data_IF_399252795063
#
_entry.id   IF_399252795063
#
_cell.length_a   1.000
_cell.length_b   1.000
_cell.length_c   1.000
_cell.angle_alpha   90.00
_cell.angle_beta   90.00
_cell.angle_gamma   90.00
#
_symmetry.space_group_name_H-M   'P 1'
#
loop_
_entity.id
_entity.type
_entity.pdbx_description
1 polymer ?
#
# COMPACT_ATOMS: atom_id res chain seq x y z
N UNK A 1 -7.95 15.99 28.13
CA UNK A 1 -7.70 13.88 28.02
C UNK A 1 -8.98 13.09 27.53
N UNK A 2 -8.50 12.95 26.10
CA UNK A 2 -9.35 11.84 25.55
C UNK A 2 -9.90 10.70 26.14
N UNK A 3 -10.46 10.28 26.35
CA UNK A 3 -10.49 8.84 26.63
C UNK A 3 -10.23 7.51 25.89
N UNK A 4 -9.32 6.81 26.10
CA UNK A 4 -9.01 6.11 25.28
C UNK A 4 -10.04 4.83 25.07
N UNK A 5 -10.91 5.18 23.60
CA UNK A 5 -12.24 4.03 23.46
C UNK A 5 -11.49 2.59 24.03
N UNK A 6 -12.58 2.53 24.70
CA UNK A 6 -11.93 0.88 25.20
C UNK A 6 -11.40 0.04 23.91
N UNK A 7 -11.64 0.41 22.71
CA UNK A 7 -11.63 -0.59 21.25
C UNK A 7 -10.14 0.09 20.81
N UNK A 8 -9.33 0.92 21.64
CA UNK A 8 -8.11 1.63 21.58
C UNK A 8 -6.40 1.06 22.53
N UNK A 9 -7.16 0.17 23.74
CA UNK A 9 -6.23 -0.54 24.19
C UNK A 9 -6.10 -1.90 23.90
N UNK A 10 -5.00 -2.64 24.01
CA UNK A 10 -5.27 -3.97 23.19
C UNK A 10 -4.72 -5.17 24.37
N UNK A 11 -6.38 -5.06 25.21
CA UNK A 11 -5.71 -5.62 26.36
C UNK A 11 -5.30 -6.92 26.51
N UNK A 12 -5.63 -7.64 25.65
CA UNK A 12 -5.23 -9.13 25.74
C UNK A 12 -3.81 -9.23 25.21
N UNK A 13 -3.43 -8.51 24.72
CA UNK A 13 -1.90 -8.90 24.23
C UNK A 13 -1.46 -8.26 25.25
N UNK A 14 -1.39 -7.24 26.27
CA UNK A 14 -0.98 -6.76 27.62
C UNK A 14 -1.28 -7.55 28.88
N UNK A 15 -2.22 -8.69 28.81
CA UNK A 15 -2.74 -9.29 29.56
C UNK A 15 -1.68 -10.54 29.63
N UNK A 16 -1.41 -10.77 27.82
CA UNK A 16 0.08 -12.23 27.46
C UNK A 16 0.86 -11.60 27.57
N UNK A 17 1.66 -10.12 28.37
CA UNK A 17 2.79 -9.36 28.08
C UNK A 17 3.01 -9.88 30.01
N UNK A 18 2.18 -9.68 30.64
CA UNK A 18 2.11 -9.80 32.13
C UNK A 18 2.12 -10.25 32.61
N UNK A 19 1.12 -11.74 32.05
CA UNK A 19 1.06 -12.95 32.78
C UNK A 19 2.11 -13.47 32.97
N UNK A 20 2.59 -13.38 31.63
CA UNK A 20 3.84 -13.85 31.32
C UNK A 20 5.21 -12.83 31.57
N UNK A 21 5.16 -11.82 32.60
CA UNK A 21 6.24 -11.31 33.08
C UNK A 21 7.11 -10.42 32.18
N UNK A 22 7.08 -10.73 30.94
CA UNK A 22 7.73 -9.96 29.51
C UNK A 22 8.51 -8.43 29.65
N UNK A 23 10.05 -8.60 30.12
CA UNK A 23 10.48 -7.48 30.21
C UNK A 23 11.65 -6.84 28.80
N UNK A 24 11.44 -5.74 28.43
CA UNK A 24 12.43 -5.32 27.67
C UNK A 24 11.89 -3.86 27.09
N UNK A 25 13.06 -3.06 25.80
CA UNK A 25 12.35 -2.25 25.15
C UNK A 25 11.81 -2.71 23.97
N UNK A 26 10.87 -1.74 23.60
CA UNK A 26 9.66 -2.68 22.47
C UNK A 26 9.67 -1.27 21.64
N UNK A 27 9.73 -1.45 20.20
CA UNK A 27 9.00 -1.14 19.13
C UNK A 27 7.89 -0.62 18.94
N UNK A 28 6.94 0.16 18.75
CA UNK A 28 5.85 -0.22 18.48
C UNK A 28 4.83 0.91 17.34
N UNK A 29 4.00 1.00 17.61
CA UNK A 29 2.98 1.62 16.34
C UNK A 29 2.45 2.66 17.14
N UNK A 30 2.54 4.30 16.54
CA UNK A 30 2.27 5.19 16.98
C UNK A 30 0.65 5.51 17.12
N UNK A 31 0.73 5.04 18.73
CA UNK A 31 -0.54 4.64 19.35
C UNK A 31 -0.69 5.19 21.11
N UNK A 32 -2.30 5.28 21.18
CA UNK A 32 -2.13 5.30 22.46
C UNK A 32 -2.14 4.74 23.32
N UNK A 33 -2.37 3.07 22.82
CA UNK A 33 -2.35 1.70 23.51
C UNK A 33 -0.76 1.19 24.42
N UNK A 34 0.12 1.19 23.36
CA UNK A 34 1.48 1.19 23.46
C UNK A 34 2.10 2.32 24.86
N UNK A 35 1.41 3.67 24.20
CA UNK A 35 1.98 4.42 26.07
C UNK A 35 1.63 4.07 27.68
N UNK A 36 -0.15 3.62 27.03
CA UNK A 36 -0.34 3.04 28.09
C UNK A 36 0.25 1.68 29.07
N UNK A 37 0.93 1.39 28.47
CA UNK A 37 1.46 -0.15 28.98
C UNK A 37 2.91 0.34 29.42
N UNK A 38 3.47 1.25 28.98
CA UNK A 38 4.74 2.08 29.81
C UNK A 38 4.28 2.59 30.91
N UNK A 39 3.19 2.77 31.21
CA UNK A 39 2.71 3.77 32.30
C UNK A 39 2.44 2.87 32.85
N UNK A 40 1.52 1.27 33.06
CA UNK A 40 0.83 1.07 33.96
C UNK A 40 2.07 -0.20 34.42
N UNK A 41 2.80 -0.84 33.65
CA UNK A 41 3.48 -1.55 33.53
C UNK A 41 5.30 -1.16 33.36
N UNK A 42 5.49 -0.76 34.60
CA UNK A 42 6.85 0.50 34.41
C UNK A 42 8.30 -1.33 34.50
N UNK A 43 8.31 -2.05 34.56
CA UNK A 43 8.70 -3.63 34.12
C UNK A 43 8.93 -3.79 32.59
N UNK A 44 7.67 -3.16 31.59
CA UNK A 44 7.50 -3.76 30.70
C UNK A 44 8.26 -2.10 29.34
N UNK A 45 8.84 -1.55 29.01
CA UNK A 45 9.31 -0.34 28.73
C UNK A 45 8.86 0.02 27.50
N UNK A 46 7.75 -0.32 27.56
CA UNK A 46 7.30 0.18 26.24
C UNK A 46 7.28 1.72 25.58
N UNK A 47 7.88 2.20 24.79
CA UNK A 47 8.41 3.90 24.77
C UNK A 47 8.73 4.59 23.39
N UNK A 48 8.61 3.04 22.27
CA UNK A 48 9.54 4.26 21.31
C UNK A 48 8.40 3.88 20.05
N UNK A 49 7.75 5.05 20.29
CA UNK A 49 6.28 5.73 19.39
C UNK A 49 6.88 6.91 18.67
N UNK A 50 7.38 7.14 17.88
CA UNK A 50 8.27 8.23 17.03
C UNK A 50 8.39 9.71 17.97
N UNK A 51 8.24 9.84 18.77
CA UNK A 51 7.64 10.86 20.00
C UNK A 51 8.96 11.88 19.92
N UNK A 52 9.28 13.19 19.31
CA UNK A 52 10.46 13.77 18.98
C UNK A 52 10.72 14.72 20.55
N UNK A 53 10.17 14.80 21.46
CA UNK A 53 10.17 15.15 22.71
C UNK A 53 11.42 14.10 23.79
N UNK A 54 11.08 12.79 23.30
CA UNK A 54 11.47 11.69 23.89
C UNK A 54 12.83 11.17 23.09
N UNK A 55 12.76 11.11 22.01
CA UNK A 55 13.56 10.22 20.76
C UNK A 55 14.24 11.11 20.15
N UNK A 56 14.05 12.38 19.96
CA UNK A 56 14.48 13.70 18.59
C UNK A 56 14.07 12.68 17.30
N UNK A 57 14.37 14.33 16.23
CA UNK A 57 13.65 14.71 15.08
C UNK A 57 14.58 13.10 14.42
N UNK A 58 15.73 13.09 14.56
CA UNK A 58 15.99 11.99 13.61
C UNK A 58 15.63 10.88 13.97
N UNK A 59 15.38 10.77 14.97
CA UNK A 59 14.68 8.77 15.21
C UNK A 59 13.24 8.99 14.68
N UNK A 60 12.17 10.02 14.76
CA UNK A 60 11.33 10.39 14.22
C UNK A 60 11.31 10.21 12.45
N UNK A 61 12.21 10.98 11.94
CA UNK A 61 12.11 10.41 10.90
C UNK A 61 12.50 9.17 10.30
N UNK A 62 12.95 8.55 10.97
CA UNK A 62 13.58 7.33 10.76
C UNK A 62 12.47 6.17 10.74
N UNK A 63 11.94 6.13 12.61
CA UNK A 63 10.46 5.89 12.35
C UNK A 63 9.84 5.66 11.60
N UNK A 64 9.21 6.88 10.88
CA UNK A 64 8.63 7.17 9.95
C UNK A 64 8.89 6.87 8.73
N UNK A 65 10.24 6.45 7.96
CA UNK A 65 10.75 6.03 7.17
C UNK A 65 10.61 4.37 7.56
N UNK A 66 10.61 3.36 8.54
CA UNK A 66 10.54 2.25 8.67
C UNK A 66 8.71 2.07 8.55
N UNK A 67 7.98 3.09 9.40
CA UNK A 67 6.39 2.28 8.88
C UNK A 67 5.79 3.18 7.48
N UNK A 68 6.46 3.60 6.90
CA UNK A 68 6.27 4.29 5.43
C UNK A 68 6.47 3.32 4.34
N UNK A 69 7.77 3.35 4.55
CA UNK A 69 8.25 1.97 3.45
C UNK A 69 9.08 0.93 3.66
N UNK A 70 8.76 0.59 5.20
CA UNK A 70 9.23 -0.62 5.50
C UNK A 70 10.85 -0.80 5.04
N UNK A 71 11.43 -0.17 5.67
CA UNK A 71 12.94 0.43 5.66
C UNK A 71 13.74 -0.64 6.74
N UNK A 72 13.80 -1.98 6.37
CA UNK A 72 14.20 -2.86 7.60
C UNK A 72 15.84 -2.67 8.29
N UNK A 73 16.53 -1.84 6.86
CA UNK A 73 17.84 -1.63 7.30
C UNK A 73 18.18 -0.72 8.66
N UNK A 74 16.96 0.18 8.73
CA UNK A 74 17.04 1.29 9.68
C UNK A 74 16.11 0.88 10.49
N UNK A 75 15.63 -0.41 10.57
CA UNK A 75 15.24 -0.79 11.65
C UNK A 75 15.60 -1.45 12.61
N UNK A 76 17.18 -2.14 11.94
CA UNK A 76 18.02 -3.13 12.61
C UNK A 76 19.13 -2.19 13.57
N UNK A 77 19.00 -1.28 12.71
CA UNK A 77 20.03 0.18 13.55
C UNK A 77 19.27 0.62 14.59
N UNK A 78 17.91 0.96 14.66
CA UNK A 78 17.02 1.21 15.89
C UNK A 78 17.25 0.14 16.99
N UNK A 79 17.11 -1.23 16.56
CA UNK A 79 17.02 -2.08 17.20
C UNK A 79 18.37 -2.36 18.09
N UNK A 80 19.55 -1.83 17.29
CA UNK A 80 20.94 -1.86 18.52
C UNK A 80 21.04 -0.67 19.32
N UNK A 81 20.91 1.00 18.63
CA UNK A 81 20.73 1.85 19.58
C UNK A 81 19.86 1.90 20.69
N UNK A 82 19.13 1.02 20.77
CA UNK A 82 18.51 1.09 21.79
C UNK A 82 18.04 0.34 22.70
N UNK A 83 18.46 -0.94 21.73
CA UNK A 83 18.54 -2.32 22.64
C UNK A 83 17.11 -2.79 22.74
N UNK A 84 16.52 -2.82 21.46
CA UNK A 84 15.50 -4.00 21.70
C UNK A 84 15.09 -4.69 21.75
N UNK A 85 14.12 -5.31 22.34
CA UNK A 85 13.97 -6.96 22.76
C UNK A 85 12.49 -7.40 21.72
N UNK A 86 11.68 -6.50 22.00
CA UNK A 86 10.50 -6.94 21.47
C UNK A 86 9.95 -6.00 20.64
N UNK A 87 8.76 -6.44 20.01
CA UNK A 87 7.77 -5.61 18.46
C UNK A 87 6.82 -5.38 19.11
N UNK A 88 6.04 -4.81 19.57
CA UNK A 88 4.81 -4.99 19.74
C UNK A 88 3.84 -3.93 19.27
N UNK A 89 3.01 -4.62 18.00
CA UNK A 89 1.88 -3.73 17.28
C UNK A 89 0.20 -3.76 17.27
N UNK A 90 -0.10 -2.77 17.85
CA UNK A 90 -1.25 -2.85 17.96
C UNK A 90 -2.41 -2.35 17.23
N UNK A 91 -1.94 -2.76 15.95
CA UNK A 91 -2.65 -2.11 14.83
C UNK A 91 -4.41 -2.37 14.65
N UNK A 92 -5.23 -1.46 15.76
CA UNK A 92 -6.63 -1.40 15.45
C UNK A 92 -7.03 -0.21 14.75
N UNK A 93 -5.85 0.66 14.11
CA UNK A 93 -6.35 1.74 13.48
C UNK A 93 -5.37 2.10 12.47
N UNK A 94 -4.52 1.54 12.00
CA UNK A 94 -3.81 2.04 11.40
C UNK A 94 -2.76 0.65 10.62
N UNK A 95 -2.43 0.21 9.12
CA UNK A 95 -1.82 -0.57 8.30
C UNK A 95 -0.68 -0.41 9.06
N UNK A 96 -0.72 -2.06 9.24
CA UNK A 96 1.24 -2.47 9.47
C UNK A 96 1.62 -2.52 8.12
N UNK A 97 2.59 -1.84 8.06
CA UNK A 97 3.44 -2.11 6.40
C UNK A 97 3.86 -3.55 6.15
N UNK A 98 3.06 -4.44 5.49
CA UNK A 98 3.26 -5.74 5.04
C UNK A 98 4.87 -6.20 4.97
N UNK A 99 5.86 -5.35 4.32
CA UNK A 99 7.06 -5.47 4.30
C UNK A 99 7.85 -5.85 5.49
N UNK A 100 7.55 -4.77 6.52
CA UNK A 100 7.78 -4.61 7.84
C UNK A 100 7.41 -5.97 8.71
N UNK A 101 5.89 -6.34 8.71
CA UNK A 101 5.29 -7.93 9.30
C UNK A 101 6.51 -8.96 8.25
N UNK A 102 6.75 -8.83 7.07
CA UNK A 102 6.88 -10.07 6.86
C UNK A 102 8.53 -10.30 6.85
N UNK A 103 9.39 -8.99 7.21
CA UNK A 103 11.09 -8.85 8.04
C UNK A 103 10.73 -9.58 8.89
N UNK A 104 9.76 -9.58 10.40
CA UNK A 104 10.16 -9.75 11.10
C UNK A 104 9.56 -11.03 11.48
N UNK A 105 8.86 -11.88 10.53
CA UNK A 105 8.29 -13.19 10.61
C UNK A 105 9.12 -14.38 10.25
N UNK A 106 9.95 -13.87 8.97
CA UNK A 106 10.58 -14.33 8.13
C UNK A 106 12.06 -14.51 8.73
N UNK A 107 12.58 -13.74 9.59
CA UNK A 107 13.72 -13.23 10.53
C UNK A 107 13.90 -14.63 11.66
N UNK A 108 15.26 -14.72 11.70
CA UNK A 108 15.31 -16.22 12.44
C UNK A 108 15.85 -15.11 14.14
N UNK A 109 16.23 -14.04 13.80
CA UNK A 109 16.09 -13.12 15.21
C UNK A 109 15.01 -12.76 16.08
N UNK A 110 14.09 -12.97 15.47
CA UNK A 110 12.13 -12.56 15.59
C UNK A 110 11.26 -13.49 15.98
N UNK A 111 10.62 -13.79 16.66
CA UNK A 111 9.89 -14.96 16.85
C UNK A 111 8.23 -14.16 17.33
N UNK A 112 7.48 -14.71 16.25
CA UNK A 112 5.83 -14.15 16.59
C UNK A 112 5.12 -15.11 17.77
N UNK A 113 5.24 -14.24 19.08
CA UNK A 113 4.72 -15.11 20.58
C UNK A 113 3.14 -14.84 20.38
N UNK A 114 2.92 -13.89 19.83
CA UNK A 114 1.22 -13.50 19.99
C UNK A 114 0.78 -12.54 18.77
N UNK A 115 -0.84 -13.29 18.39
CA UNK A 115 -1.15 -13.22 17.11
C UNK A 115 -2.88 -13.07 17.52
N UNK A 116 -3.68 -11.76 17.64
CA UNK A 116 -4.80 -11.99 17.46
C UNK A 116 -5.27 -10.46 17.44
N UNK A 117 -6.79 -10.38 16.92
CA UNK A 117 -7.27 -8.93 16.45
C UNK A 117 -6.86 -7.86 17.33
N UNK A 118 -6.17 -7.52 18.29
CA UNK A 118 -5.89 -6.55 19.18
C UNK A 118 -4.21 -6.15 18.60
N UNK A 119 -3.57 -6.94 18.87
CA UNK A 119 -2.11 -7.00 18.72
C UNK A 119 -0.91 -8.42 17.73
N UNK A 120 0.01 -7.68 17.37
CA UNK A 120 0.90 -8.50 17.05
C UNK A 120 2.21 -8.34 17.88
N UNK A 121 2.88 -9.31 18.66
CA UNK A 121 3.82 -9.07 19.23
C UNK A 121 5.35 -10.35 18.79
N UNK A 122 6.19 -9.50 18.36
CA UNK A 122 7.50 -10.12 18.67
C UNK A 122 8.41 -10.55 19.18
N UNK A 123 9.44 -11.16 19.59
CA UNK A 123 9.82 -11.08 20.54
C UNK A 123 11.52 -11.81 19.83
N UNK A 124 12.45 -10.96 20.62
CA UNK A 124 13.90 -11.13 19.74
C UNK A 124 14.47 -12.64 20.15
N UNK A 125 14.97 -13.24 19.46
CA UNK A 125 15.40 -14.91 19.74
C UNK A 125 16.52 -14.52 20.69
N UNK A 126 16.32 -14.69 21.55
CA UNK A 126 17.57 -14.03 22.84
C UNK A 126 17.19 -15.33 24.20
N UNK A 127 18.70 -15.40 24.78
CA UNK A 127 18.35 -15.95 26.09
C UNK A 127 17.22 -15.97 26.74
N UNK A 128 17.15 -14.60 27.40
CA UNK A 128 15.80 -14.26 28.30
C UNK A 128 14.25 -14.46 28.02
N UNK A 129 14.20 -14.80 26.58
CA UNK A 129 13.03 -15.47 25.97
C UNK A 129 13.01 -16.96 25.24
N UNK A 130 14.06 -17.82 25.65
CA UNK A 130 13.68 -18.91 24.87
C UNK A 130 12.93 -20.05 25.57
N UNK A 131 12.57 -19.93 26.67
CA UNK A 131 11.61 -20.88 27.55
C UNK A 131 10.18 -20.00 26.72
N UNK A 132 9.45 -18.74 26.53
CA UNK A 132 8.38 -18.99 26.51
C UNK A 132 8.13 -18.50 24.95
N UNK A 133 9.61 -18.19 24.17
CA UNK A 133 9.25 -18.46 22.76
C UNK A 133 9.23 -20.26 22.57
N UNK A 134 9.48 -21.12 22.85
CA UNK A 134 9.65 -22.32 22.78
C UNK A 134 7.41 -22.76 23.44
N UNK A 135 7.15 -21.97 23.98
CA UNK A 135 5.59 -22.24 24.39
C UNK A 135 5.13 -21.46 23.25
N UNK A 136 5.30 -20.49 22.73
CA UNK A 136 3.97 -19.92 22.31
C UNK A 136 4.71 -19.28 20.62
N UNK A 137 5.93 -19.86 20.29
CA UNK A 137 6.31 -19.60 19.05
C UNK A 137 4.78 -19.87 18.02
N UNK A 138 4.45 -19.11 17.00
CA UNK A 138 3.16 -19.40 15.99
C UNK A 138 3.43 -19.56 14.68
N UNK A 139 3.62 -20.33 14.38
CA UNK A 139 3.42 -21.00 12.80
C UNK A 139 2.10 -20.45 12.53
N UNK A 140 1.59 -19.33 11.86
CA UNK A 140 0.70 -18.93 10.69
C UNK A 140 0.34 -19.18 10.03
N UNK A 141 0.96 -20.41 9.39
CA UNK A 141 0.46 -21.52 8.47
C UNK A 141 -0.49 -22.75 9.03
N UNK A 142 -0.47 -22.85 10.28
CA UNK A 142 -0.85 -23.92 11.34
C UNK A 142 -1.95 -23.60 12.28
N UNK A 143 -1.85 -22.07 12.56
CA UNK A 143 -2.62 -21.08 13.41
C UNK A 143 -3.90 -21.12 13.19
N UNK A 144 -4.81 -21.05 13.62
CA UNK A 144 -6.33 -21.17 13.78
C UNK A 144 -6.41 -20.24 14.89
N UNK A 145 -7.65 -19.00 14.72
CA UNK A 145 -8.29 -18.82 16.07
C UNK A 145 -9.32 -19.87 17.02
N UNK A 146 -9.12 -19.29 18.04
CA UNK A 146 -9.76 -20.00 19.38
C UNK A 146 -11.45 -19.34 18.96
N UNK A 147 -12.40 -20.51 19.00
CA UNK A 147 -13.48 -20.35 18.80
C UNK A 147 -14.00 -19.10 20.22
N UNK A 148 -14.94 -18.24 19.67
CA UNK A 148 -15.38 -17.67 20.81
C UNK A 148 -16.43 -18.61 21.60
N UNK A 149 -15.98 -18.40 22.93
CA UNK A 149 -17.26 -19.02 23.95
C UNK A 149 -18.39 -17.60 23.65
N UNK A 150 -19.19 -18.17 22.72
CA UNK A 150 -20.58 -16.79 22.44
C UNK A 150 -21.43 -17.00 23.96
N UNK A 151 -21.35 -17.98 24.38
CA UNK A 151 -22.52 -18.08 25.59
C UNK A 151 -21.57 -17.25 27.20
N UNK A 152 -20.25 -17.57 27.18
CA UNK A 152 -19.30 -16.38 28.12
C UNK A 152 -19.49 -14.79 27.63
N UNK A 153 -19.24 -14.97 25.85
CA UNK A 153 -18.91 -13.14 25.64
C UNK A 153 -20.45 -12.35 25.80
N UNK A 154 -21.70 -13.24 25.42
CA UNK A 154 -23.05 -12.95 25.30
C UNK A 154 -23.35 -12.10 24.21
N UNK A 155 -24.40 -12.21 23.69
CA UNK A 155 -24.52 -11.40 22.24
C UNK A 155 -24.32 -10.35 22.18
N UNK A 156 -24.05 -9.47 23.15
CA UNK A 156 -24.15 -7.91 22.54
C UNK A 156 -22.59 -7.44 22.63
N UNK A 157 -21.53 -8.71 22.64
CA UNK A 157 -19.83 -8.17 22.60
C UNK A 157 -19.61 -9.22 21.53
N UNK A 158 -20.41 -9.92 20.39
CA UNK A 158 -20.00 -10.51 19.36
C UNK A 158 -19.54 -9.14 18.18
N UNK A 159 -18.33 -8.79 17.80
CA UNK A 159 -18.03 -7.95 16.92
C UNK A 159 -17.47 -8.33 15.97
N UNK A 160 -17.87 -8.20 14.60
CA UNK A 160 -16.84 -8.82 13.76
C UNK A 160 -15.71 -8.32 13.31
N UNK A 161 -15.35 -6.94 13.91
CA UNK A 161 -14.48 -6.25 13.69
C UNK A 161 -13.05 -7.24 14.11
N UNK A 162 -13.35 -8.46 15.13
CA UNK A 162 -12.00 -9.16 15.56
C UNK A 162 -11.70 -9.56 14.56
N UNK A 163 -12.44 -10.57 13.80
CA UNK A 163 -12.14 -11.76 13.23
C UNK A 163 -11.66 -10.88 11.86
N UNK A 164 -11.97 -9.38 11.82
CA UNK A 164 -11.72 -8.80 10.36
C UNK A 164 -10.37 -8.04 10.40
N UNK A 165 -9.73 -7.99 11.78
CA UNK A 165 -8.36 -7.39 11.97
C UNK A 165 -7.64 -8.59 11.98
N UNK A 166 -7.54 -9.52 12.23
CA UNK A 166 -6.87 -10.85 12.27
C UNK A 166 -6.56 -11.30 10.77
N UNK A 167 -8.10 -11.33 10.05
CA UNK A 167 -7.86 -11.24 8.23
C UNK A 167 -7.40 -10.14 8.13
N UNK A 168 -6.74 -8.81 8.31
CA UNK A 168 -6.45 -7.57 7.34
C UNK A 168 -4.92 -8.34 8.00
N UNK A 169 -4.91 -8.75 8.85
CA UNK A 169 -3.11 -8.70 9.12
C UNK A 169 -2.56 -9.61 8.60
N UNK A 170 -3.09 -10.99 8.39
CA UNK A 170 -2.98 -12.18 7.70
C UNK A 170 -2.97 -11.74 6.35
N UNK A 171 -3.85 -10.93 5.71
CA UNK A 171 -3.48 -10.63 4.09
C UNK A 171 -2.07 -10.07 3.92
N UNK A 172 -1.80 -9.00 5.44
CA UNK A 172 -0.98 -8.19 4.84
C UNK A 172 0.80 -8.93 5.41
N UNK A 173 0.70 -10.44 5.54
CA UNK A 173 1.85 -11.01 5.74
C UNK A 173 1.48 -12.37 4.70
N UNK A 174 0.39 -12.24 3.97
CA UNK A 174 0.28 -13.07 2.64
C UNK A 174 0.02 -13.99 3.05
N UNK A 175 -0.81 -14.53 4.26
CA UNK A 175 -1.41 -15.69 4.68
C UNK A 175 -2.87 -15.78 4.27
N UNK A 176 -3.18 -15.68 2.89
CA UNK A 176 -4.34 -15.35 2.08
C UNK A 176 -5.28 -16.48 2.19
N UNK A 177 -4.98 -17.28 2.46
CA UNK A 177 -6.16 -18.58 3.16
C UNK A 177 -6.28 -18.57 4.37
N UNK A 178 -6.02 -18.75 5.53
CA UNK A 178 -6.36 -18.00 6.89
C UNK A 178 -6.56 -16.15 6.87
N UNK A 179 -6.48 -15.75 5.83
CA UNK A 179 -7.50 -14.70 6.14
C UNK A 179 -8.78 -14.56 5.33
N UNK A 180 -8.92 -15.10 4.67
CA UNK A 180 -9.88 -15.42 3.71
C UNK A 180 -10.91 -16.25 4.78
N UNK A 181 -9.93 -17.26 6.00
CA UNK A 181 -11.30 -18.45 6.85
C UNK A 181 -11.74 -16.97 8.01
N UNK A 182 -10.70 -15.91 8.44
CA UNK A 182 -11.00 -15.35 9.63
C UNK A 182 -11.90 -14.05 8.76
N UNK A 183 -11.77 -13.71 7.56
CA UNK A 183 -12.65 -12.90 6.95
C UNK A 183 -14.47 -13.54 7.18
N UNK A 184 -14.39 -14.40 6.46
CA UNK A 184 -15.65 -15.65 6.66
C UNK A 184 -16.37 -15.39 7.86
N UNK A 185 -15.33 -15.87 9.04
CA UNK A 185 -16.05 -15.57 10.45
C UNK A 185 -16.48 -14.58 10.41
N UNK A 186 -16.02 -13.90 10.57
CA UNK A 186 -16.71 -12.16 10.30
C UNK A 186 -17.64 -11.62 9.72
N UNK A 187 -18.05 -12.31 8.40
CA UNK A 187 -19.08 -12.40 8.31
C UNK A 187 -20.57 -13.05 8.69
N UNK A 188 -19.87 -14.39 9.21
CA UNK A 188 -20.75 -15.12 9.65
C UNK A 188 -21.88 -14.48 11.05
N UNK A 189 -20.60 -13.55 11.35
CA UNK A 189 -21.23 -12.82 12.41
C UNK A 189 -22.21 -11.72 12.19
N UNK A 190 -21.47 -10.97 11.37
CA UNK A 190 -22.24 -9.78 11.09
C UNK A 190 -22.19 -9.67 9.15
N UNK A 191 -23.51 -10.46 8.71
CA UNK A 191 -23.57 -10.53 6.97
C UNK A 191 -23.47 -9.08 6.13
N UNK A 192 -23.23 -7.76 6.97
CA UNK A 192 -23.32 -6.62 6.69
C UNK A 192 -22.28 -5.86 6.72
N UNK A 193 -21.01 -6.47 7.46
CA UNK A 193 -20.02 -5.70 7.19
C UNK A 193 -19.11 -5.70 5.72
N UNK A 194 -19.23 -4.76 5.31
CA UNK A 194 -18.56 -4.49 4.09
C UNK A 194 -17.12 -5.10 3.55
N UNK A 195 -16.17 -4.43 4.99
CA UNK A 195 -14.80 -4.18 5.02
C UNK A 195 -14.54 -5.67 4.82
N UNK A 196 -14.89 -6.82 5.18
CA UNK A 196 -14.39 -8.61 5.26
C UNK A 196 -14.87 -9.09 3.35
N UNK A 197 -15.77 -8.28 2.57
CA UNK A 197 -16.08 -8.52 1.66
C UNK A 197 -14.64 -7.51 0.62
N UNK A 198 -14.74 -6.65 0.82
CA UNK A 198 -12.98 -5.86 -0.05
C UNK A 198 -12.31 -7.15 0.51
N UNK A 199 -11.97 -6.97 1.80
CA UNK A 199 -10.40 -7.94 1.81
C UNK A 199 -10.09 -9.13 0.76
N UNK A 200 -11.80 -9.99 0.76
CA UNK A 200 -11.31 -11.71 0.12
C UNK A 200 -11.72 -11.02 -1.35
N UNK A 201 -12.54 -9.56 -1.94
CA UNK A 201 -12.09 -9.42 -2.89
C UNK A 201 -10.67 -9.05 -3.41
N UNK A 202 -9.82 -8.27 -2.82
CA UNK A 202 -8.67 -7.88 -2.58
C UNK A 202 -7.81 -9.35 -2.51
N UNK A 203 -7.92 -10.14 -2.49
CA UNK A 203 -7.24 -11.34 -1.99
C UNK A 203 -7.56 -12.01 -3.43
N UNK A 204 -8.87 -12.22 -4.31
CA UNK A 204 -9.08 -12.54 -5.42
C UNK A 204 -8.27 -12.18 -6.60
N UNK A 205 -8.19 -10.59 -6.27
CA UNK A 205 -7.83 -9.52 -7.06
C UNK A 205 -6.13 -9.98 -7.22
N UNK A 206 -5.55 -10.04 -6.34
CA UNK A 206 -3.90 -10.38 -6.15
C UNK A 206 -3.62 -11.58 -6.91
N UNK A 207 -4.78 -12.39 -6.82
CA UNK A 207 -4.67 -13.84 -7.79
C UNK A 207 -4.90 -14.12 -9.00
N UNK A 208 -5.60 -12.70 -9.18
CA UNK A 208 -5.98 -12.53 -10.84
C UNK A 208 -7.16 -13.36 -11.27
N UNK A 209 -8.00 -13.45 -9.99
CA UNK A 209 -9.13 -14.53 -10.29
C UNK A 209 -10.30 -13.13 -10.49
N UNK A 210 -10.39 -11.80 -11.74
CA UNK A 210 -10.82 -10.89 -11.57
C UNK A 210 -12.65 -10.85 -10.96
N UNK A 211 -13.32 -12.01 -11.79
CA UNK A 211 -14.40 -12.31 -11.87
C UNK A 211 -14.90 -12.60 -10.15
N UNK A 212 -14.08 -13.66 -9.41
CA UNK A 212 -14.36 -13.56 -8.35
C UNK A 212 -14.14 -12.29 -7.58
N UNK A 213 -13.52 -11.37 -7.65
CA UNK A 213 -13.44 -9.90 -7.12
C UNK A 213 -14.14 -9.27 -7.18
N UNK A 214 -14.84 -9.10 -8.54
CA UNK A 214 -15.64 -8.38 -8.86
C UNK A 214 -17.14 -8.29 -7.89
N UNK A 215 -17.34 -10.10 -7.80
CA UNK A 215 -18.79 -10.23 -6.72
C UNK A 215 -18.32 -9.71 -5.32
N UNK A 216 -17.61 -9.94 -4.77
CA UNK A 216 -16.91 -9.22 -3.59
C UNK A 216 -16.97 -7.87 -3.36
N UNK A 217 -16.45 -6.83 -4.71
CA UNK A 217 -16.15 -5.72 -4.19
C UNK A 217 -17.82 -4.92 -4.39
N UNK A 218 -18.42 -5.95 -5.82
CA UNK A 218 -19.63 -4.99 -5.54
C UNK A 218 -20.71 -5.14 -4.24
N UNK A 219 -20.46 -6.30 -3.88
CA UNK A 219 -21.11 -6.59 -2.39
C UNK A 219 -20.68 -5.88 -1.38
N UNK A 220 -19.21 -5.36 -1.11
CA UNK A 220 -18.63 -4.52 -0.45
C UNK A 220 -19.31 -2.99 -0.64
N UNK A 221 -19.61 -2.71 -1.83
CA UNK A 221 -20.19 -1.61 -2.12
C UNK A 221 -21.00 -1.52 -2.28
N UNK A 222 -22.22 -2.09 -2.45
CA UNK A 222 -23.69 -2.40 -1.90
C UNK A 222 -23.82 -2.26 -0.27
N UNK A 223 -23.09 -2.41 0.67
CA UNK A 223 -23.56 -1.96 1.87
C UNK A 223 -22.55 -1.32 2.66
N UNK A 224 -21.60 -0.38 1.49
CA UNK A 224 -21.04 0.83 2.03
C UNK A 224 -20.86 1.72 0.60
N UNK A 225 -21.97 2.01 0.12
CA UNK A 225 -21.88 3.11 -1.17
C UNK A 225 -21.42 4.56 -1.40
N UNK A 226 -21.49 4.88 -0.15
CA UNK A 226 -19.71 6.15 0.49
C UNK A 226 -18.86 6.17 0.23
N UNK A 227 -18.53 4.94 0.51
CA UNK A 227 -16.81 4.25 0.50
C UNK A 227 -15.94 4.55 -0.54
N UNK A 228 -15.55 5.94 -0.56
CA UNK A 228 -14.78 5.98 -2.01
C UNK A 228 -13.63 4.58 -2.38
N UNK A 229 -13.00 4.55 -1.38
CA UNK A 229 -11.89 3.41 -1.50
C UNK A 229 -12.52 1.93 -2.22
N UNK A 230 -13.77 1.46 -1.38
CA UNK A 230 -14.51 0.64 -1.92
C UNK A 230 -14.97 0.69 -3.08
N UNK A 231 -15.24 1.59 -3.82
CA UNK A 231 -15.60 2.03 -5.46
C UNK A 231 -14.46 2.18 -6.35
N UNK A 232 -13.14 2.28 -5.59
CA UNK A 232 -11.89 2.36 -6.42
C UNK A 232 -11.63 1.60 -6.76
N UNK A 233 -12.29 -0.13 -5.88
CA UNK A 233 -11.47 -1.37 -5.63
C UNK A 233 -12.94 -1.82 -6.77
N UNK A 234 -13.75 -1.70 -6.74
CA UNK A 234 -15.07 -2.07 -7.55
C UNK A 234 -14.79 -1.28 -9.42
N UNK A 235 -14.47 -0.37 -9.56
CA UNK A 235 -13.69 0.24 -10.59
C UNK A 235 -12.77 -0.65 -11.56
N UNK A 236 -11.95 -0.61 -10.56
CA UNK A 236 -10.63 -1.73 -10.86
C UNK A 236 -11.33 -2.91 -11.07
N UNK A 237 -12.16 -3.74 -10.64
CA UNK A 237 -12.65 -4.92 -11.05
C UNK A 237 -13.48 -4.96 -12.06
N UNK A 238 -14.23 -3.91 -12.30
CA UNK A 238 -14.83 -3.66 -13.47
C UNK A 238 -13.98 -3.85 -15.16
N UNK A 239 -12.99 -2.53 -14.53
CA UNK A 239 -11.84 -2.66 -16.02
C UNK A 239 -11.09 -4.04 -15.74
N UNK A 240 -11.11 -5.05 -15.19
CA UNK A 240 -10.25 -6.37 -15.11
C UNK A 240 -10.63 -6.94 -15.82
N UNK A 241 -12.04 -7.03 -15.93
CA UNK A 241 -12.81 -8.12 -16.44
C UNK A 241 -13.36 -7.46 -17.98
N UNK A 242 -12.90 -6.51 -18.18
CA UNK A 242 -13.21 -5.53 -19.34
C UNK A 242 -14.39 -5.17 -19.73
N UNK A 243 -15.11 -4.57 -18.31
CA UNK A 243 -16.61 -4.23 -18.81
C UNK A 243 -16.02 -2.62 -18.25
N UNK A 244 -15.45 -1.72 -19.28
CA UNK A 244 -14.52 -0.53 -19.58
C UNK A 244 -15.68 0.74 -19.02
N UNK A 245 -16.75 0.50 -20.03
CA UNK A 245 -17.92 1.57 -19.53
C UNK A 245 -18.13 1.54 -18.19
N UNK A 246 -18.25 0.45 -17.70
CA UNK A 246 -19.01 0.29 -15.79
C UNK A 246 -17.95 0.79 -15.08
N UNK A 247 -16.60 0.70 -15.18
CA UNK A 247 -15.52 1.23 -14.97
C UNK A 247 -15.19 2.63 -14.98
N UNK A 248 -15.51 3.13 -16.28
CA UNK A 248 -15.92 4.90 -16.06
C UNK A 248 -16.74 5.32 -15.34
N UNK A 249 -18.11 4.77 -15.70
CA UNK A 249 -19.26 4.86 -14.69
C UNK A 249 -18.64 5.01 -12.71
N UNK A 250 -17.97 4.30 -12.54
CA UNK A 250 -18.02 4.08 -11.24
C UNK A 250 -16.89 4.93 -10.62
N UNK A 251 -15.57 5.15 -11.92
CA UNK A 251 -14.68 6.75 -12.00
C UNK A 251 -15.67 7.75 -11.46
N UNK A 252 -16.28 7.98 -12.37
CA UNK A 252 -17.01 9.52 -12.45
C UNK A 252 -17.99 9.74 -11.00
N UNK A 253 -18.30 8.54 -10.37
CA UNK A 253 -19.05 8.84 -9.17
C UNK A 253 -17.70 8.78 -8.59
N UNK A 254 -17.19 8.49 -8.60
CA UNK A 254 -15.64 8.94 -7.37
C UNK A 254 -15.57 10.08 -7.72
N UNK A 255 -15.29 11.24 -9.09
CA UNK A 255 -15.22 12.50 -9.22
C UNK A 255 -16.08 13.36 -8.53
N UNK A 256 -17.72 12.75 -8.35
CA UNK A 256 -18.65 13.33 -7.86
C UNK A 256 -18.24 13.48 -6.91
N UNK A 257 -17.69 12.54 -6.24
CA UNK A 257 -17.73 12.81 -4.68
C UNK A 257 -16.32 13.12 -4.40
N UNK A 258 -15.25 13.67 -5.09
CA UNK A 258 -13.98 14.18 -4.75
C UNK A 258 -13.88 14.78 -6.21
N UNK A 259 -14.15 15.96 -6.47
CA UNK A 259 -13.55 16.82 -7.40
C UNK A 259 -12.83 16.58 -7.96
N UNK A 260 -11.75 16.73 -6.82
CA UNK A 260 -10.22 17.21 -7.14
C UNK A 260 -9.17 15.97 -6.48
N UNK A 261 -9.62 14.92 -7.18
CA UNK A 261 -8.54 13.79 -6.89
C UNK A 261 -8.32 13.04 -8.31
N UNK A 262 -6.35 13.40 -8.37
CA UNK A 262 -5.89 13.37 -9.30
C UNK A 262 -5.46 11.63 -9.70
N UNK A 263 -5.31 10.86 -8.35
CA UNK A 263 -5.80 9.55 -9.10
C UNK A 263 -7.30 8.91 -9.43
N UNK A 264 -8.10 9.62 -8.91
CA UNK A 264 -9.34 9.32 -10.37
C UNK A 264 -9.33 9.52 -11.30
N UNK A 265 -8.46 10.63 -11.31
CA UNK A 265 -8.79 11.10 -13.23
C UNK A 265 -7.44 10.86 -14.09
N UNK A 266 -6.50 10.24 -13.37
CA UNK A 266 -5.66 8.82 -14.11
C UNK A 266 -6.38 7.98 -14.32
N UNK A 267 -6.82 7.63 -13.57
CA UNK A 267 -7.92 5.67 -13.78
C UNK A 267 -9.02 6.33 -14.88
N UNK A 268 -9.89 7.08 -14.96
CA UNK A 268 -10.45 7.60 -15.61
C UNK A 268 -9.79 7.45 -17.21
N UNK A 269 -8.76 8.31 -17.09
CA UNK A 269 -8.00 8.46 -18.66
C UNK A 269 -7.63 7.22 -18.77
N UNK A 270 -7.09 6.31 -18.00
CA UNK A 270 -6.44 5.22 -18.00
C UNK A 270 -8.07 4.13 -19.18
N UNK A 271 -8.87 4.75 -18.51
CA UNK A 271 -10.09 3.45 -18.52
C UNK A 271 -10.60 4.20 -20.51
N UNK A 272 -10.90 5.48 -20.25
CA UNK A 272 -10.93 6.35 -21.68
C UNK A 272 -10.09 5.46 -23.01
N UNK A 273 -8.66 5.25 -22.58
CA UNK A 273 -7.80 4.99 -24.02
C UNK A 273 -8.53 3.68 -24.26
N UNK A 274 -9.07 2.92 -23.32
CA UNK A 274 -9.37 1.62 -23.38
C UNK A 274 -10.48 1.53 -24.02
N UNK A 275 -11.43 2.39 -24.28
CA UNK A 275 -12.21 3.02 -24.81
C UNK A 275 -12.39 3.40 -26.27
N UNK A 276 -10.86 3.95 -26.57
CA UNK A 276 -10.43 4.52 -27.80
C UNK A 276 -11.13 6.44 -27.83
N UNK A 277 -11.42 6.56 -26.45
CA UNK A 277 -11.46 7.80 -26.37
C UNK A 277 -10.84 8.90 -26.09
N UNK A 278 -9.78 9.27 -26.84
CA UNK A 278 -8.68 9.81 -26.86
C UNK A 278 -8.61 11.28 -26.34
N UNK A 279 -9.46 11.88 -26.75
CA UNK A 279 -9.05 13.01 -26.34
C UNK A 279 -9.66 13.13 -24.84
N UNK A 280 -11.12 12.66 -24.42
CA UNK A 280 -11.57 12.68 -23.07
C UNK A 280 -10.50 12.34 -22.31
N UNK A 281 -9.55 11.11 -22.54
CA UNK A 281 -9.06 10.61 -21.65
C UNK A 281 -7.24 12.00 -21.47
N UNK A 282 -6.93 12.21 -22.63
CA UNK A 282 -6.26 13.63 -22.53
C UNK A 282 -6.65 14.98 -21.99
N UNK A 283 -7.77 15.23 -21.69
CA UNK A 283 -9.16 16.29 -20.96
C UNK A 283 -8.78 15.88 -19.55
N UNK A 284 -9.43 14.18 -19.40
CA UNK A 284 -9.34 14.27 -17.42
C UNK A 284 -7.73 13.98 -17.39
N UNK A 285 -7.02 13.54 -17.85
CA UNK A 285 -5.25 13.63 -17.37
C UNK A 285 -4.44 15.01 -17.36
N UNK A 286 -5.06 15.93 -18.19
CA UNK A 286 -4.65 17.19 -18.22
C UNK A 286 -5.05 17.82 -17.03
N UNK A 287 -6.87 17.77 -16.52
CA UNK A 287 -6.95 18.11 -15.50
C UNK A 287 -6.50 17.77 -13.90
N UNK A 288 -5.93 16.18 -14.03
CA UNK A 288 -5.24 15.71 -13.33
C UNK A 288 -4.13 15.86 -12.60
N UNK A 289 -3.04 16.43 -13.88
CA UNK A 289 -1.86 17.15 -13.62
C UNK A 289 -1.85 18.71 -13.04
N UNK A 290 -3.07 19.20 -13.87
CA UNK A 290 -3.18 20.36 -13.15
C UNK A 290 -3.05 20.57 -11.69
N UNK A 291 -3.87 19.27 -10.83
CA UNK A 291 -4.22 19.58 -10.06
C UNK A 291 -2.83 18.98 -8.84
N UNK A 292 -1.92 18.17 -9.79
CA UNK A 292 -0.87 17.25 -9.18
C UNK A 292 0.19 17.64 -10.57
N UNK A 293 1.16 18.46 -10.16
CA UNK A 293 1.73 18.19 -11.52
C UNK A 293 3.42 17.30 -11.50
N UNK A 294 3.11 16.78 -10.00
CA UNK A 294 4.38 15.83 -9.71
C UNK A 294 4.34 14.41 -10.08
N UNK A 295 3.26 13.97 -10.87
CA UNK A 295 3.01 12.59 -11.35
C UNK A 295 3.36 12.18 -12.62
N UNK A 296 4.98 12.32 -12.97
CA UNK A 296 5.10 12.39 -14.78
C UNK A 296 5.68 11.10 -14.69
N UNK A 297 5.46 9.96 -14.08
CA UNK A 297 5.34 8.40 -14.22
C UNK A 297 3.76 8.16 -14.88
N UNK A 298 3.02 8.56 -14.64
CA UNK A 298 1.39 8.30 -14.73
C UNK A 298 1.51 8.95 -16.05
N UNK A 299 1.99 9.68 -16.79
CA UNK A 299 1.48 10.36 -18.10
C UNK A 299 2.39 9.97 -18.85
N UNK A 300 3.78 8.99 -18.80
CA UNK A 300 4.69 8.21 -19.21
C UNK A 300 3.59 6.91 -19.12
N UNK A 301 3.11 6.27 -18.30
CA UNK A 301 2.59 4.89 -18.45
C UNK A 301 1.08 5.46 -19.53
N UNK A 302 0.84 6.38 -19.54
CA UNK A 302 -0.68 6.29 -20.56
C UNK A 302 0.24 6.49 -21.87
N UNK A 303 1.02 7.29 -22.25
CA UNK A 303 2.12 7.47 -23.09
C UNK A 303 2.51 6.19 -23.74
N UNK A 304 2.93 5.19 -22.99
CA UNK A 304 3.63 4.32 -23.50
C UNK A 304 2.39 3.40 -23.82
N UNK A 305 1.01 3.11 -22.88
CA UNK A 305 0.27 2.62 -23.41
C UNK A 305 -0.17 3.19 -24.89
N UNK A 306 -0.53 3.85 -25.28
CA UNK A 306 -0.87 5.01 -26.65
C UNK A 306 -0.06 4.04 -27.21
N UNK A 307 1.31 4.67 -27.09
CA UNK A 307 2.81 3.94 -28.28
C UNK A 307 2.14 2.73 -28.77
N UNK A 308 2.10 1.83 -27.74
CA UNK A 308 2.01 0.45 -27.90
C UNK A 308 0.74 -0.12 -28.75
N UNK A 309 -0.58 0.85 -28.61
CA UNK A 309 -1.73 0.97 -29.68
C UNK A 309 -1.73 1.21 -30.67
N UNK A 310 -0.45 2.14 -31.32
CA UNK A 310 -0.37 2.97 -32.27
C UNK A 310 -1.18 4.22 -32.17
N UNK A 311 -1.14 4.82 -31.33
CA UNK A 311 -1.90 6.37 -30.86
C UNK A 311 -1.15 7.32 -30.89
N UNK A 312 0.14 7.30 -31.36
CA UNK A 312 1.18 8.50 -31.82
C UNK A 312 1.26 9.58 -31.33
N UNK A 313 0.06 10.37 -31.57
CA UNK A 313 -0.12 11.91 -31.39
C UNK A 313 -0.59 12.17 -30.12
N UNK A 314 -1.11 10.98 -29.53
CA UNK A 314 -1.88 11.55 -28.22
C UNK A 314 -0.59 10.68 -27.36
N UNK A 315 0.30 9.70 -27.56
CA UNK A 315 1.11 9.38 -26.53
C UNK A 315 2.23 10.63 -26.44
N UNK A 316 2.30 11.43 -27.95
CA UNK A 316 2.90 12.44 -27.78
C UNK A 316 2.90 13.49 -26.37
N UNK A 317 1.39 14.03 -27.14
CA UNK A 317 0.46 14.95 -25.97
C UNK A 317 0.71 14.53 -24.72
N UNK A 318 0.57 13.52 -24.42
CA UNK A 318 0.61 12.50 -22.68
C UNK A 318 1.93 13.17 -22.37
N UNK A 319 3.15 12.09 -22.95
CA UNK A 319 4.90 13.22 -22.32
C UNK A 319 5.45 14.31 -22.78
N UNK A 320 4.30 15.46 -23.36
CA UNK A 320 4.71 16.93 -23.44
C UNK A 320 3.85 17.28 -22.18
N UNK A 321 2.92 17.16 -22.02
CA UNK A 321 1.95 17.32 -20.56
C UNK A 321 2.91 17.18 -19.44
N UNK A 322 4.11 15.68 -19.60
CA UNK A 322 4.98 16.00 -18.48
C UNK A 322 5.91 16.84 -18.14
N UNK A 323 6.21 17.16 -19.43
CA UNK A 323 7.30 19.00 -19.29
C UNK A 323 6.76 19.82 -18.47
N UNK A 324 5.56 19.99 -18.21
CA UNK A 324 5.25 20.68 -16.74
C UNK A 324 5.60 20.93 -15.80
N UNK A 325 6.68 19.30 -15.46
CA UNK A 325 6.87 19.40 -14.36
C UNK A 325 8.51 19.46 -14.73
N UNK A 326 9.57 19.56 -13.76
CA UNK A 326 11.16 19.35 -13.62
C UNK A 326 11.84 17.75 -13.53
N UNK A 327 10.74 17.28 -13.36
CA UNK A 327 11.12 15.75 -12.85
C UNK A 327 11.36 14.77 -14.10
N UNK A 328 12.58 14.10 -14.36
CA UNK A 328 12.20 12.70 -15.14
C UNK A 328 11.95 13.62 -17.14
N UNK A 329 13.14 15.15 -17.03
CA UNK A 329 12.95 15.61 -18.52
C UNK A 329 13.96 14.96 -19.56
N UNK A 330 14.93 14.24 -18.62
CA UNK A 330 15.86 13.57 -20.01
C UNK A 330 14.86 11.99 -20.61
N UNK A 331 14.31 11.31 -19.21
CA UNK A 331 13.52 10.27 -20.04
C UNK A 331 11.85 10.75 -20.53
N UNK A 332 11.46 11.73 -20.83
CA UNK A 332 10.37 12.05 -21.40
C UNK A 332 10.77 12.79 -22.51
N UNK A 333 12.13 13.16 -22.82
CA UNK A 333 12.53 13.95 -23.94
C UNK A 333 12.95 12.49 -24.85
N UNK A 334 13.50 11.70 -24.08
CA UNK A 334 14.01 10.02 -25.15
C UNK A 334 12.27 9.35 -25.58
N UNK A 335 11.33 9.84 -24.77
CA UNK A 335 10.14 9.27 -25.24
C UNK A 335 9.61 10.03 -26.21
N UNK A 336 9.52 11.02 -26.40
CA UNK A 336 9.09 11.67 -27.34
C UNK A 336 9.77 11.81 -28.64
N UNK A 337 11.03 11.58 -28.31
CA UNK A 337 12.13 11.37 -29.39
C UNK A 337 12.03 9.62 -30.23
N UNK A 338 11.65 9.01 -29.32
CA UNK A 338 11.04 7.71 -29.73
C UNK A 338 10.12 7.58 -30.72
N UNK A 339 8.80 8.33 -30.51
CA UNK A 339 7.71 8.08 -31.10
C UNK A 339 7.87 9.18 -32.70
N UNK A 340 8.90 10.14 -32.41
CA UNK A 340 8.92 10.83 -33.92
C UNK A 340 10.22 9.63 -34.66
N UNK A 341 10.80 8.66 -34.01
CA UNK A 341 11.21 7.33 -34.62
C UNK A 341 10.28 7.18 -35.39
N UNK A 342 9.46 6.43 -34.73
CA UNK A 342 8.03 5.05 -35.11
C UNK A 342 7.39 6.13 -36.22
N UNK A 343 7.36 7.59 -36.34
CA UNK A 343 6.26 8.43 -36.93
C UNK A 343 7.47 8.81 -38.42
N UNK A 344 8.66 7.93 -38.06
CA UNK A 344 9.85 8.07 -39.37
C UNK A 344 10.29 10.00 -39.76
N UNK A 345 10.16 10.80 -38.63
CA UNK A 345 10.27 11.86 -38.21
C UNK A 345 11.67 12.29 -37.81
N UNK A 346 13.05 11.76 -38.40
CA UNK A 346 13.57 11.72 -37.81
C UNK A 346 14.53 12.94 -37.31
N UNK A 347 14.41 13.97 -37.98
CA UNK A 347 14.92 15.41 -37.58
C UNK A 347 14.16 15.75 -35.99
N UNK A 348 13.19 15.71 -35.92
CA UNK A 348 12.77 15.82 -34.84
C UNK A 348 12.66 14.20 -33.74
N UNK A 349 12.98 13.94 -33.91
CA UNK A 349 13.41 12.43 -33.25
C UNK A 349 15.29 12.92 -32.58
N UNK A 350 16.11 13.46 -33.61
CA UNK A 350 17.25 13.94 -33.27
C UNK A 350 17.37 14.90 -32.02
N UNK A 351 16.23 16.06 -32.84
CA UNK A 351 15.70 16.98 -31.85
C UNK A 351 15.41 16.71 -30.23
N UNK A 352 15.18 15.73 -29.92
CA UNK A 352 14.51 15.78 -28.59
C UNK A 352 15.32 14.57 -27.88
N UNK A 353 16.57 14.04 -28.75
CA UNK A 353 17.67 12.91 -27.99
C UNK A 353 18.83 14.16 -27.93
N UNK A 354 19.09 15.00 -28.29
CA UNK A 354 19.82 16.45 -28.29
C UNK A 354 19.30 16.28 -26.95
N UNK A 355 18.25 16.83 -26.51
CA UNK A 355 17.55 17.80 -25.25
C UNK A 355 17.77 16.27 -24.17
N UNK A 356 17.64 15.21 -24.16
CA UNK A 356 18.03 14.45 -23.57
C UNK A 356 19.58 14.58 -22.97
N UNK A 357 20.80 14.20 -24.01
CA UNK A 357 21.55 14.40 -23.51
C UNK A 357 22.62 16.00 -23.16
N UNK A 358 21.45 16.93 -23.27
CA UNK A 358 22.00 18.06 -23.17
C UNK A 358 21.73 17.64 -20.98
N UNK A 359 20.45 16.89 -20.91
CA UNK A 359 20.10 16.74 -19.39
C UNK A 359 20.87 15.94 -18.44
N UNK A 360 21.02 14.69 -19.30
CA UNK A 360 21.95 13.55 -18.85
C UNK A 360 23.14 13.07 -19.97
N UNK A 361 24.40 13.45 -19.70
CA UNK A 361 24.92 13.05 -20.95
C UNK A 361 25.81 11.64 -20.83
N UNK A 362 25.40 11.03 -19.75
CA UNK A 362 25.77 9.74 -19.96
C UNK A 362 24.99 8.64 -20.45
N UNK A 363 23.51 9.19 -21.14
CA UNK A 363 22.77 8.19 -21.65
C UNK A 363 23.38 7.56 -23.18
N UNK A 364 24.00 6.42 -22.77
CA UNK A 364 24.97 5.94 -23.90
C UNK A 364 24.07 5.04 -25.24
N UNK A 365 22.59 4.87 -24.62
CA UNK A 365 21.38 4.22 -25.31
C UNK A 365 20.90 5.50 -26.45
N UNK A 366 21.17 6.37 -26.07
CA UNK A 366 20.55 7.42 -26.93
C UNK A 366 21.29 7.74 -28.35
N UNK A 367 22.76 7.75 -27.16
CA UNK A 367 23.59 7.96 -28.77
C UNK A 367 23.65 6.93 -29.67
N UNK A 368 23.62 5.83 -29.31
CA UNK A 368 23.06 4.36 -30.18
C UNK A 368 22.15 4.78 -31.03
N UNK A 369 21.10 4.72 -30.61
CA UNK A 369 20.08 5.90 -31.74
C UNK A 369 20.28 6.78 -32.56
N UNK A 370 20.92 7.38 -32.04
CA UNK A 370 21.54 8.87 -32.74
C UNK A 370 22.25 8.53 -33.94
N UNK A 371 23.11 7.37 -33.54
CA UNK A 371 23.70 7.00 -34.85
C UNK A 371 23.98 6.80 -36.01
N UNK A 372 23.41 5.71 -36.66
CA UNK A 372 21.99 6.05 -37.99
C UNK A 372 21.01 7.00 -37.99
N UNK A 373 21.36 8.33 -37.53
CA UNK A 373 20.06 9.47 -37.77
C UNK A 373 20.92 10.09 -37.96
N UNK A 374 22.58 10.65 -37.76
CA UNK A 374 23.51 11.41 -37.37
C UNK A 374 24.03 12.12 -38.88
N UNK A 375 23.69 11.44 -40.18
CA UNK A 375 23.84 11.58 -41.66
C UNK A 375 22.41 12.62 -42.08
N UNK A 376 21.27 12.58 -41.36
CA UNK A 376 20.25 13.55 -41.88
C UNK A 376 20.25 14.70 -41.17
N UNK A 377 21.03 15.44 -40.34
CA UNK A 377 21.30 16.68 -39.39
C UNK A 377 22.24 17.62 -40.84
N UNK A 378 21.62 18.42 -41.38
CA UNK A 378 22.64 19.58 -41.89
C UNK A 378 23.45 20.28 -41.12
N UNK A 379 23.74 20.02 -40.10
CA UNK A 379 24.36 21.45 -39.23
C UNK A 379 25.67 20.79 -38.54
N UNK A 380 25.88 19.71 -39.23
CA UNK A 380 27.82 19.84 -38.62
C UNK A 380 28.70 19.71 -39.83
#
# INVERSE_FOLDING_TARGET
FGGVSLDSYPYKAVDFLVDHKVKGNFFNDFNSGAYLLGRTFPDIKVSMDGRTEVYGGEYFRGYLKIWEKGDTQLFEKIVQEYQLTGVFLSSVRQLIPAKFLNYLYDSPDWKLVYFDYDAVIFLKNIKEYQDLIMEHDIDLLKWESEPLDIVKIGPKRLEPYRYYYRAFTLESMGFDDQAKKEAKMALDFNPSYAKPYELIGRIYAKHEMYEKAFKYFRVATMFQPGNIKMRYNLASAYFDIGEHEKALEEYDRIIQMKPNEPKALFLKSRVLIKLEKYEAAYQAIEKGNALNPRNVEDLMTLGDQLAEEGEFLYARRFYELGFSSDRHQDLLSEKVGDLYLLMNQAQDAVHYFEKALQINPELNRIQVKMGPLNHLNPMK
#
